data_IF_243516366047
#
_entry.id   IF_243516366047
#
_cell.length_a   1.000
_cell.length_b   1.000
_cell.length_c   1.000
_cell.angle_alpha   90.00
_cell.angle_beta   90.00
_cell.angle_gamma   90.00
#
_symmetry.space_group_name_H-M   'P 1'
#
loop_
_entity.id
_entity.type
_entity.pdbx_description
1 polymer ?
#
# COMPACT_ATOMS: atom_id res chain seq x y z
N UNK A 1 -17.74 9.84 3.95
CA UNK A 1 -17.13 10.39 4.90
C UNK A 1 -17.48 11.88 3.98
N UNK A 2 -17.60 12.83 4.74
CA UNK A 2 -17.85 14.27 4.29
C UNK A 2 -16.78 14.83 4.42
N UNK A 3 -16.03 15.72 4.20
CA UNK A 3 -15.28 17.12 4.52
C UNK A 3 -15.64 17.98 5.81
N UNK A 4 -16.70 17.80 5.93
CA UNK A 4 -17.62 18.41 7.14
C UNK A 4 -17.99 17.57 8.80
N UNK A 5 -17.34 16.44 8.32
CA UNK A 5 -17.85 15.44 9.57
C UNK A 5 -16.81 15.63 10.42
N UNK A 6 -17.42 16.24 11.81
CA UNK A 6 -16.35 16.25 13.09
C UNK A 6 -15.34 15.27 13.30
N UNK A 7 -15.11 13.88 12.85
CA UNK A 7 -13.88 13.04 12.89
C UNK A 7 -13.82 13.28 11.39
N UNK A 8 -13.40 14.12 10.84
CA UNK A 8 -13.31 13.54 8.93
C UNK A 8 -12.00 12.87 9.09
N UNK A 9 -12.07 11.81 8.83
CA UNK A 9 -11.12 11.10 8.26
C UNK A 9 -9.95 11.50 7.54
N UNK A 10 -10.05 12.28 6.69
CA UNK A 10 -9.12 13.27 5.75
C UNK A 10 -8.35 14.56 6.36
N UNK A 11 -8.64 14.94 7.53
CA UNK A 11 -8.49 15.85 8.53
C UNK A 11 -7.72 15.53 9.68
N UNK A 12 -7.96 13.81 10.33
CA UNK A 12 -7.29 13.54 11.40
C UNK A 12 -6.14 12.67 11.31
N UNK A 13 -5.78 11.74 9.91
CA UNK A 13 -4.99 11.28 9.38
C UNK A 13 -3.41 11.31 8.84
N UNK A 14 -2.52 10.87 9.19
CA UNK A 14 -1.65 11.45 8.42
C UNK A 14 -0.86 10.64 7.67
N UNK A 15 -0.66 11.10 6.22
CA UNK A 15 -0.42 10.79 5.03
C UNK A 15 1.39 10.94 4.74
N UNK A 16 1.89 9.81 4.63
CA UNK A 16 3.39 10.34 4.17
C UNK A 16 3.53 9.80 2.85
N UNK A 17 4.74 10.08 2.29
CA UNK A 17 5.29 9.73 0.87
C UNK A 17 6.05 8.38 1.69
N UNK A 18 6.30 7.56 0.23
CA UNK A 18 7.63 6.51 0.60
C UNK A 18 8.35 7.01 0.93
N UNK A 19 9.29 8.34 0.26
CA UNK A 19 10.59 8.51 0.68
C UNK A 19 10.35 9.08 2.18
N UNK A 20 9.45 9.46 2.77
CA UNK A 20 9.78 10.18 4.13
C UNK A 20 9.51 8.77 5.25
N UNK A 21 8.73 8.02 4.88
CA UNK A 21 8.69 7.04 5.23
C UNK A 21 10.36 6.26 5.66
N UNK A 22 10.94 6.04 4.51
CA UNK A 22 12.31 5.52 4.43
C UNK A 22 13.00 6.36 4.80
N UNK A 23 12.72 7.62 5.02
CA UNK A 23 13.96 8.64 5.99
C UNK A 23 13.70 8.18 7.39
N UNK A 24 12.36 7.93 7.90
CA UNK A 24 12.47 8.11 9.26
C UNK A 24 12.70 6.76 9.96
N UNK A 25 12.87 6.09 8.87
CA UNK A 25 13.50 4.43 9.80
C UNK A 25 14.66 4.28 9.38
N UNK A 26 15.39 5.23 8.43
CA UNK A 26 17.07 5.38 8.70
C UNK A 26 17.60 6.58 9.78
N UNK A 27 16.41 7.61 9.86
CA UNK A 27 16.75 7.96 11.38
C UNK A 27 16.93 7.69 12.60
N UNK A 28 15.70 6.47 12.92
CA UNK A 28 15.51 5.47 13.70
C UNK A 28 16.65 4.61 14.03
N UNK A 29 17.27 4.16 12.94
CA UNK A 29 18.19 3.48 12.90
C UNK A 29 17.92 1.81 12.49
N UNK A 30 16.46 1.91 12.19
CA UNK A 30 16.01 0.45 11.58
C UNK A 30 16.42 0.56 10.43
N UNK A 31 16.79 -0.89 9.88
CA UNK A 31 17.21 -1.54 8.72
C UNK A 31 15.66 -1.91 8.12
N UNK A 32 15.74 -1.29 6.45
CA UNK A 32 14.24 -1.36 6.07
C UNK A 32 14.73 -3.13 5.43
N UNK A 33 13.64 -3.71 5.37
CA UNK A 33 14.16 -5.56 5.29
C UNK A 33 13.21 -5.60 3.20
N UNK A 34 12.20 -4.48 3.66
CA UNK A 34 11.11 -4.95 2.45
C UNK A 34 10.43 -3.45 2.24
N UNK A 35 9.50 -2.86 1.07
CA UNK A 35 8.35 -2.05 1.34
C UNK A 35 7.84 -1.91 -0.30
N UNK A 36 6.16 -2.15 0.36
CA UNK A 36 5.77 -2.56 -0.86
C UNK A 36 4.07 -2.02 -1.15
N UNK A 37 3.09 -2.11 -1.82
CA UNK A 37 2.39 -1.83 -1.96
C UNK A 37 1.15 -2.63 -1.39
N UNK A 38 0.08 -2.78 -0.39
CA UNK A 38 -0.61 -3.56 -0.48
C UNK A 38 -1.64 -3.69 -1.32
N UNK A 39 -2.35 -2.50 -1.58
CA UNK A 39 -3.52 -2.65 -2.35
C UNK A 39 -3.22 -3.19 -3.60
N UNK A 40 -1.89 -2.30 -4.48
CA UNK A 40 -1.45 -2.18 -5.86
C UNK A 40 -2.79 -1.07 -6.37
N UNK A 41 -3.23 -1.62 -7.24
CA UNK A 41 -3.76 -0.91 -8.66
C UNK A 41 -5.36 -1.60 -8.20
N UNK A 42 -5.20 -2.80 -7.73
CA UNK A 42 -6.75 -3.02 -7.36
C UNK A 42 -8.39 -2.77 -6.84
N UNK A 43 -7.47 -1.44 -6.64
CA UNK A 43 -8.95 -0.70 -5.87
C UNK A 43 -9.42 0.33 -7.07
N UNK A 44 -9.09 0.32 -8.17
CA UNK A 44 -9.12 0.82 -9.51
C UNK A 44 -10.18 0.16 -10.30
N UNK A 45 -10.26 -1.80 -10.19
CA UNK A 45 -11.15 -2.59 -10.68
C UNK A 45 -11.63 -3.40 -9.28
N UNK A 46 -11.90 -2.84 -8.69
CA UNK A 46 -12.23 -4.11 -7.32
C UNK A 46 -13.30 -4.46 -7.85
N UNK A 47 -14.77 -3.95 -8.15
CA UNK A 47 -15.79 -4.72 -9.12
C UNK A 47 -15.57 -5.82 -10.32
N UNK A 48 -14.39 -5.87 -10.73
CA UNK A 48 -13.96 -7.44 -11.62
C UNK A 48 -13.29 -8.17 -10.64
N UNK A 49 -12.27 -7.89 -9.68
CA UNK A 49 -11.75 -8.71 -8.98
C UNK A 49 -12.79 -9.62 -7.53
N UNK A 50 -13.62 -8.55 -7.55
CA UNK A 50 -14.97 -9.61 -6.79
C UNK A 50 -15.65 -10.13 -7.52
N UNK A 51 -15.74 -10.41 -8.67
CA UNK A 51 -16.66 -11.22 -9.61
C UNK A 51 -15.49 -12.37 -10.17
N UNK A 52 -14.31 -12.71 -9.81
CA UNK A 52 -13.37 -13.37 -10.31
C UNK A 52 -13.61 -14.86 -9.53
N UNK A 53 -13.61 -16.21 -10.39
CA UNK A 53 -13.84 -17.43 -9.92
C UNK A 53 -12.19 -17.70 -9.23
N UNK A 54 -12.14 -18.70 -8.80
CA UNK A 54 -11.22 -19.13 -7.61
C UNK A 54 -9.38 -19.39 -8.63
N UNK A 55 -9.96 -19.70 -10.25
CA UNK A 55 -8.44 -19.68 -10.84
C UNK A 55 -7.89 -17.91 -11.40
N UNK A 56 -9.42 -16.86 -11.78
CA UNK A 56 -8.44 -16.03 -11.91
C UNK A 56 -8.14 -15.52 -11.05
N UNK A 57 -8.76 -15.56 -9.58
CA UNK A 57 -8.43 -14.57 -8.70
C UNK A 57 -6.59 -15.06 -8.59
N UNK A 58 -6.33 -16.20 -8.52
CA UNK A 58 -5.46 -16.93 -8.32
C UNK A 58 -4.64 -16.48 -9.30
N UNK A 59 -4.98 -16.07 -10.50
CA UNK A 59 -3.80 -15.23 -11.26
C UNK A 59 -3.36 -14.23 -10.92
N UNK A 60 -4.92 -13.56 -10.74
CA UNK A 60 -4.54 -12.08 -10.40
C UNK A 60 -3.71 -11.98 -8.95
N UNK A 61 -4.07 -12.57 -8.13
CA UNK A 61 -2.93 -12.94 -6.78
C UNK A 61 -1.47 -12.78 -7.18
N UNK A 62 -0.68 -13.91 -8.03
CA UNK A 62 0.46 -14.19 -8.25
C UNK A 62 0.66 -12.66 -8.97
N UNK A 63 -0.01 -12.46 -9.86
CA UNK A 63 0.49 -10.81 -10.42
C UNK A 63 0.31 -10.12 -10.02
N UNK A 64 -0.46 -9.78 -8.74
CA UNK A 64 -0.03 -8.54 -7.91
C UNK A 64 0.76 -9.16 -7.13
N UNK A 65 1.10 -10.02 -6.66
CA UNK A 65 2.13 -10.06 -5.46
C UNK A 65 3.90 -9.76 -6.31
N UNK A 66 3.72 -10.06 -7.65
CA UNK A 66 5.11 -9.72 -8.53
C UNK A 66 4.96 -8.18 -8.89
N UNK A 67 4.23 -7.50 -9.26
CA UNK A 67 4.11 -5.89 -9.39
C UNK A 67 4.39 -4.80 -7.96
N UNK A 68 3.81 -5.74 -6.83
CA UNK A 68 3.52 -4.83 -5.85
C UNK A 68 4.92 -3.99 -4.98
N UNK A 69 6.08 -4.46 -5.56
CA UNK A 69 7.67 -4.22 -5.22
C UNK A 69 7.68 -2.98 -6.71
N UNK A 70 6.89 -3.16 -7.82
CA UNK A 70 7.26 -1.82 -8.99
C UNK A 70 7.02 -0.66 -7.78
N UNK A 71 8.09 0.61 -7.93
CA UNK A 71 7.65 1.91 -7.67
C UNK A 71 6.67 2.73 -7.73
N UNK A 72 6.78 2.52 -8.78
CA UNK A 72 5.25 3.04 -9.80
C UNK A 72 3.86 2.65 -8.80
N UNK A 73 4.26 1.22 -8.82
CA UNK A 73 2.77 0.64 -7.93
C UNK A 73 2.72 1.02 -6.87
N UNK A 74 4.06 0.90 -5.95
CA UNK A 74 3.74 1.76 -4.56
C UNK A 74 3.50 3.08 -4.57
N UNK A 75 3.97 3.88 -5.42
CA UNK A 75 3.57 5.23 -5.66
C UNK A 75 2.21 5.19 -5.65
N UNK A 76 1.23 4.52 -6.09
CA UNK A 76 -0.14 4.56 -6.88
C UNK A 76 -0.92 3.72 -5.71
N UNK A 77 -0.53 3.12 -4.67
CA UNK A 77 -1.28 2.28 -3.81
C UNK A 77 -2.14 3.07 -2.43
N UNK A 78 -2.63 3.18 -2.38
CA UNK A 78 -3.58 3.92 -0.75
C UNK A 78 -2.68 3.23 0.21
N UNK A 79 -2.64 2.23 0.72
CA UNK A 79 -1.81 1.95 1.45
C UNK A 79 -0.16 1.15 1.09
N UNK A 80 0.71 1.29 2.07
CA UNK A 80 1.51 0.28 2.05
C UNK A 80 2.45 -0.52 3.02
N UNK A 81 2.82 -1.24 2.84
CA UNK A 81 3.72 -1.59 3.89
C UNK A 81 5.13 -1.87 4.05
N UNK A 82 5.54 -1.30 5.12
CA UNK A 82 7.37 -1.72 5.24
C UNK A 82 7.98 -2.32 6.34
N UNK A 83 8.32 -2.95 6.41
CA UNK A 83 9.42 -4.03 7.30
C UNK A 83 10.53 -3.85 7.80
N UNK A 84 10.56 -3.26 9.03
CA UNK A 84 11.66 -2.80 9.59
C UNK A 84 12.55 -3.92 10.37
N UNK A 85 13.60 -4.12 10.37
CA UNK A 85 14.42 -4.76 11.32
C UNK A 85 15.38 -3.87 12.36
N UNK A 86 14.90 -4.15 13.52
CA UNK A 86 15.41 -3.27 14.92
C UNK A 86 17.31 -4.18 14.96
N UNK A 87 17.90 -3.20 15.23
CA UNK A 87 18.98 -4.00 16.01
C UNK A 87 19.44 -4.32 17.25
#
# INVERSE_FOLDING_TARGET
>A
MRQDDEKCFWTDTYYSTKDEMERIYKTQGIEIIDHFSQDGLTPLFSDKVDNWNEEQFKIWSEYHYSVCREESILGASNHVIIVGKKQ
#
